data_IF_894040893795
#
_entry.id   IF_894040893795
#
_cell.length_a   1.000
_cell.length_b   1.000
_cell.length_c   1.000
_cell.angle_alpha   90.00
_cell.angle_beta   90.00
_cell.angle_gamma   90.00
#
_symmetry.space_group_name_H-M   'P 1'
#
loop_
_entity.id
_entity.type
_entity.pdbx_description
1 polymer ?
#
# COMPACT_ATOMS: atom_id res chain seq x y z
N UNK A 1 27.30 -14.81 25.36
CA UNK A 1 25.82 -15.02 25.25
C UNK A 1 25.03 -14.29 23.71
N UNK A 2 25.04 -14.82 23.08
CA UNK A 2 24.23 -14.14 22.19
C UNK A 2 22.98 -13.86 22.00
N UNK A 3 21.78 -13.35 22.01
CA UNK A 3 20.47 -13.23 22.19
C UNK A 3 20.23 -13.14 20.34
N UNK A 4 19.81 -14.09 20.15
CA UNK A 4 19.06 -14.32 19.00
C UNK A 4 17.82 -14.44 18.48
N UNK A 5 16.62 -14.44 19.18
CA UNK A 5 15.59 -14.39 19.30
C UNK A 5 15.26 -12.75 18.70
N UNK A 6 15.19 -12.34 17.63
CA UNK A 6 14.82 -11.23 16.98
C UNK A 6 13.46 -11.68 16.22
N UNK A 7 12.32 -11.40 16.22
CA UNK A 7 11.40 -12.03 15.56
C UNK A 7 11.30 -11.57 14.45
N UNK A 8 11.09 -11.65 13.29
CA UNK A 8 10.84 -10.69 12.28
C UNK A 8 9.18 -10.23 12.81
N UNK A 9 9.32 -8.40 12.23
CA UNK A 9 8.45 -7.61 12.70
C UNK A 9 7.45 -8.26 11.49
N UNK A 10 6.86 -9.40 11.19
CA UNK A 10 6.11 -9.63 9.81
C UNK A 10 4.64 -8.47 9.28
N UNK A 11 4.47 -7.82 10.73
CA UNK A 11 3.58 -7.08 10.50
C UNK A 11 3.87 -5.20 10.72
N UNK A 12 4.12 -4.55 9.94
CA UNK A 12 4.28 -3.25 10.12
C UNK A 12 2.79 -2.53 10.75
N UNK A 13 2.62 -1.93 11.67
CA UNK A 13 1.26 -1.71 12.15
C UNK A 13 0.99 -0.69 11.21
N UNK A 14 1.89 -0.33 10.84
CA UNK A 14 1.16 1.07 9.58
C UNK A 14 2.57 1.37 8.94
N UNK A 15 2.55 0.86 7.46
CA UNK A 15 3.37 1.34 6.30
C UNK A 15 3.05 2.15 5.62
N UNK A 16 4.07 3.00 4.81
CA UNK A 16 4.01 3.98 3.71
C UNK A 16 4.50 3.51 2.61
N UNK A 17 3.88 3.43 1.16
CA UNK A 17 4.43 2.77 -0.02
C UNK A 17 4.06 4.10 -0.97
N UNK A 18 5.07 4.51 -1.74
CA UNK A 18 4.77 5.38 -2.79
C UNK A 18 5.33 5.03 -4.13
N UNK A 19 4.40 5.09 -5.20
CA UNK A 19 4.54 4.94 -6.64
C UNK A 19 3.67 4.83 -7.54
N UNK A 20 4.46 4.34 -9.17
CA UNK A 20 3.11 4.55 -9.99
C UNK A 20 2.27 3.41 -9.98
N UNK A 21 0.70 3.80 -10.24
CA UNK A 21 0.35 2.69 -10.20
C UNK A 21 0.31 1.90 -11.57
N UNK A 22 0.08 0.28 -11.29
CA UNK A 22 -0.17 -0.36 -13.01
C UNK A 22 -1.21 -1.71 -12.30
N UNK A 23 -1.75 -1.91 -12.95
CA UNK A 23 -2.37 -3.12 -12.74
C UNK A 23 -3.39 -2.75 -11.91
N UNK A 24 -4.50 -1.65 -11.91
CA UNK A 24 -5.60 -1.01 -11.52
C UNK A 24 -6.74 -1.81 -11.75
N UNK A 25 -7.45 -2.83 -10.95
CA UNK A 25 -8.82 -3.29 -10.69
C UNK A 25 -9.71 -2.12 -9.77
N UNK A 26 -10.48 -3.36 -9.53
CA UNK A 26 -11.37 -2.40 -8.73
C UNK A 26 -10.92 -2.43 -7.04
N UNK A 27 -10.40 -3.32 -6.75
CA UNK A 27 -10.07 -3.40 -5.91
C UNK A 27 -8.63 -3.34 -4.97
N UNK A 28 -7.84 -3.50 -6.14
CA UNK A 28 -5.91 -3.02 -6.02
C UNK A 28 -5.73 -3.01 -7.18
N UNK A 29 -4.40 -2.83 -6.78
CA UNK A 29 -3.31 -1.96 -7.88
C UNK A 29 -1.85 -2.22 -7.41
N UNK A 30 -0.75 -2.10 -8.16
CA UNK A 30 0.30 -2.62 -7.87
C UNK A 30 1.08 -1.64 -7.62
N UNK A 31 2.37 -1.31 -6.75
CA UNK A 31 3.50 -0.43 -6.44
C UNK A 31 4.87 -0.77 -6.21
N UNK A 32 5.44 -1.29 -7.32
CA UNK A 32 7.01 -1.70 -6.79
C UNK A 32 6.77 -3.43 -6.87
N UNK A 33 5.74 -3.74 -6.87
CA UNK A 33 5.51 -5.54 -6.99
C UNK A 33 4.70 -5.75 -5.87
N UNK A 34 4.76 -4.31 -4.80
CA UNK A 34 3.24 -5.15 -3.84
C UNK A 34 2.41 -4.91 -4.37
N UNK A 35 1.41 -5.75 -3.95
CA UNK A 35 -0.03 -5.70 -4.06
C UNK A 35 -0.55 -5.11 -2.97
N UNK A 36 -1.58 -3.78 -3.52
CA UNK A 36 -1.91 -2.67 -2.91
C UNK A 36 -3.48 -3.06 -2.47
N UNK A 37 -4.33 -3.58 -1.69
CA UNK A 37 -5.66 -3.50 -1.40
C UNK A 37 -6.77 -2.21 -0.72
N UNK A 38 -7.41 -1.68 -1.85
CA UNK A 38 -8.36 -0.67 -1.44
C UNK A 38 -9.78 -0.51 -1.72
N UNK A 39 -10.77 0.19 -1.30
CA UNK A 39 -11.62 0.56 -1.18
C UNK A 39 -11.89 2.04 -1.60
N UNK A 40 -12.90 2.87 -2.56
CA UNK A 40 -13.22 3.70 -2.92
C UNK A 40 -12.97 4.80 -2.32
N UNK A 41 -13.30 4.01 -0.86
CA UNK A 41 -13.48 5.54 0.33
C UNK A 41 -11.72 5.72 0.87
N UNK A 42 -10.98 4.57 0.62
CA UNK A 42 -9.52 5.09 1.37
C UNK A 42 -9.12 6.11 0.20
N UNK A 43 -9.00 6.73 -1.03
CA UNK A 43 -8.58 7.33 -1.58
C UNK A 43 -9.29 8.88 -1.32
N UNK A 44 -8.18 9.76 -1.21
CA UNK A 44 -8.86 10.94 -0.27
C UNK A 44 -9.52 12.17 -1.05
N UNK A 45 -10.23 11.98 -1.00
CA UNK A 45 -11.31 12.77 -1.94
C UNK A 45 -12.07 12.02 -3.02
N UNK A 46 -11.83 11.30 -2.69
CA UNK A 46 -12.56 9.73 -3.93
C UNK A 46 -12.45 10.28 -5.25
N UNK A 47 -11.17 10.61 -5.45
CA UNK A 47 -10.88 10.84 -7.13
C UNK A 47 -10.93 9.03 -7.55
N UNK A 48 -10.94 9.11 -8.85
CA UNK A 48 -10.90 7.68 -9.36
C UNK A 48 -9.55 7.67 -9.28
N UNK A 49 -8.88 6.80 -9.55
CA UNK A 49 -7.86 6.56 -9.61
C UNK A 49 -7.43 5.61 -10.89
N UNK A 50 -6.15 5.69 -11.37
CA UNK A 50 -5.73 5.15 -12.84
C UNK A 50 -4.40 4.37 -12.71
N UNK A 51 -4.10 4.05 -13.84
CA UNK A 51 -3.12 3.37 -13.68
C UNK A 51 -1.37 4.60 -14.56
N UNK A 52 -0.45 4.22 -14.07
CA UNK A 52 0.46 5.68 -13.73
C UNK A 52 0.40 6.83 -13.28
N UNK A 53 -0.51 6.96 -12.67
CA UNK A 53 -0.98 7.96 -11.45
C UNK A 53 0.34 7.61 -10.37
N UNK A 54 0.81 8.46 -9.84
CA UNK A 54 1.87 8.65 -8.42
C UNK A 54 0.65 8.86 -7.11
N UNK A 55 0.61 7.81 -6.36
CA UNK A 55 0.03 7.76 -5.48
C UNK A 55 1.07 7.04 -3.97
N UNK A 56 0.26 7.90 -2.85
CA UNK A 56 0.65 7.34 -1.77
C UNK A 56 -0.24 6.37 -1.14
N UNK A 57 0.26 4.95 -0.53
CA UNK A 57 -1.05 4.38 0.25
C UNK A 57 -0.09 3.93 1.20
N UNK A 58 -1.05 3.92 2.16
CA UNK A 58 -0.77 4.09 4.19
C UNK A 58 -1.65 3.28 4.56
N UNK A 59 -0.89 1.97 5.05
CA UNK A 59 -1.91 0.49 5.51
C UNK A 59 -0.83 -0.20 6.46
N UNK A 60 -1.80 -1.70 6.60
CA UNK A 60 -1.05 -2.85 7.38
C UNK A 60 -0.52 -3.28 6.04
N UNK A 61 0.63 -3.54 6.22
CA UNK A 61 2.13 -4.26 5.06
C UNK A 61 2.32 -5.95 5.62
N UNK A 62 1.92 -6.78 5.52
CA UNK A 62 2.44 -8.58 5.22
C UNK A 62 2.22 -8.95 4.24
N UNK A 63 3.87 -9.35 3.65
CA UNK A 63 3.87 -10.62 3.12
C UNK A 63 3.73 -10.03 1.22
N UNK A 64 4.26 -9.15 1.33
CA UNK A 64 4.11 -7.84 -0.05
C UNK A 64 2.88 -7.84 -0.59
N UNK A 65 2.48 -7.09 0.23
CA UNK A 65 0.50 -6.67 0.25
C UNK A 65 0.50 -5.76 1.48
N UNK A 66 -0.23 -4.50 0.80
CA UNK A 66 -0.44 -3.51 1.51
C UNK A 66 -2.38 -3.61 2.37
N UNK A 67 -3.14 -3.52 2.88
CA UNK A 67 -4.00 -3.40 3.28
C UNK A 67 -4.53 -1.72 3.54
N UNK A 68 -4.46 -0.88 2.30
CA UNK A 68 -4.29 0.05 2.81
C UNK A 68 -5.84 1.02 3.52
N UNK A 69 -5.99 1.93 4.55
CA UNK A 69 -6.56 3.20 5.30
C UNK A 69 -6.37 4.20 4.19
N UNK A 70 -5.55 5.02 3.64
CA UNK A 70 -5.43 5.70 2.99
C UNK A 70 -4.59 5.29 1.96
N UNK A 71 -5.09 6.58 0.58
CA UNK A 71 -4.06 6.51 -0.57
C UNK A 71 -4.78 7.83 -0.91
N UNK A 72 -3.59 8.46 -0.97
CA UNK A 72 -3.50 10.44 -1.42
C UNK A 72 -2.19 10.25 -3.43
N UNK A 73 -3.43 11.07 -3.52
CA UNK A 73 -2.93 11.13 -5.41
C UNK A 73 -1.71 12.07 -5.30
N UNK A 74 -0.63 11.80 -5.87
CA UNK A 74 0.44 13.15 -5.60
C UNK A 74 0.59 13.38 -7.29
N UNK A 75 0.57 14.87 -7.02
CA UNK A 75 0.74 16.10 -7.99
C UNK A 75 1.97 16.19 -8.69
#
# INVERSE_FOLDING_TARGET
>A
MVVTNVSPIDAMPNAEMEGKITGLTDTQFHLDGATIHYTASDVTGGKPLANGMYVQALGQFVNDSLTANRIDIKS
#
